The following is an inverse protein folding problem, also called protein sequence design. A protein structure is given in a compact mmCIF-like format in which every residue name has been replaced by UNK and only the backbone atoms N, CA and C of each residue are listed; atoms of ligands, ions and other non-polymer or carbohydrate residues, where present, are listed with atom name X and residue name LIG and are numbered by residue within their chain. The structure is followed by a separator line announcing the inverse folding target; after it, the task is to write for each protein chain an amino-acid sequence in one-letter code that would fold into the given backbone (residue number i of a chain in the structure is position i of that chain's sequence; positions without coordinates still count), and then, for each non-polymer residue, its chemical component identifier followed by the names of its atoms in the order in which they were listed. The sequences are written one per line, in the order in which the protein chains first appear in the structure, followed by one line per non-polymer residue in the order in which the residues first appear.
data_IF_920880819228
#
_entry.id   IF_920880819228
#
_cell.length_a   1.000
_cell.length_b   1.000
_cell.length_c   1.000
_cell.angle_alpha   90.00
_cell.angle_beta   90.00
_cell.angle_gamma   90.00
#
_symmetry.space_group_name_H-M   'P 1'
#
loop_
_entity.id
_entity.type
_entity.pdbx_description
1 polymer ?
#
# COMPACT_ATOMS: atom_id res chain seq x y z
N UNK A 1 -33.53 20.36 16.88
CA UNK A 1 -31.96 20.16 17.26
C UNK A 1 -31.01 20.28 15.67
N UNK A 2 -30.16 21.75 15.98
CA UNK A 2 -29.51 21.70 15.00
C UNK A 2 -28.00 20.67 14.87
N UNK A 3 -27.79 20.49 13.89
CA UNK A 3 -26.27 19.63 13.39
C UNK A 3 -25.59 20.30 12.31
N UNK A 4 -24.05 20.09 12.46
CA UNK A 4 -23.11 20.62 11.65
C UNK A 4 -22.37 19.28 10.75
N UNK A 5 -22.22 19.52 9.19
CA UNK A 5 -21.67 18.28 8.53
C UNK A 5 -20.90 18.74 8.07
N UNK A 6 -19.65 18.46 8.12
CA UNK A 6 -18.44 18.56 7.24
C UNK A 6 -17.88 17.62 6.52
N UNK A 7 -18.02 17.68 5.16
CA UNK A 7 -17.54 16.76 4.07
C UNK A 7 -15.83 17.13 3.65
N UNK A 8 -15.17 15.96 4.28
CA UNK A 8 -13.81 15.97 4.30
C UNK A 8 -13.19 15.33 3.01
N UNK A 9 -11.86 15.93 2.69
CA UNK A 9 -10.47 14.46 2.10
C UNK A 9 -9.65 14.98 2.77
N UNK A 10 -9.39 14.30 4.24
CA UNK A 10 -8.32 14.93 5.24
C UNK A 10 -7.61 13.88 4.41
N UNK A 11 -6.09 14.27 4.32
CA UNK A 11 -5.31 12.87 4.05
C UNK A 11 -4.80 12.18 5.16
N UNK A 12 -4.59 11.30 5.24
CA UNK A 12 -3.65 10.29 5.88
C UNK A 12 -2.39 10.61 6.17
N UNK A 13 -1.78 11.05 7.69
CA UNK A 13 -0.24 10.64 7.65
C UNK A 13 -0.65 10.52 9.41
N UNK A 14 0.74 9.87 9.48
CA UNK A 14 1.37 8.93 10.90
C UNK A 14 1.20 9.80 12.23
N UNK A 15 1.62 11.31 11.68
CA UNK A 15 1.26 12.23 13.11
C UNK A 15 0.20 12.85 13.08
N UNK A 16 -0.93 12.83 12.71
CA UNK A 16 -2.29 12.80 12.68
C UNK A 16 -3.39 12.26 13.93
N UNK A 17 -2.63 11.51 14.85
CA UNK A 17 -3.08 10.92 15.74
C UNK A 17 -4.04 11.52 16.52
N UNK A 18 -5.31 11.38 17.13
CA UNK A 18 -6.26 12.54 17.82
C UNK A 18 -6.64 13.73 17.62
N UNK A 19 -5.81 14.40 16.29
CA UNK A 19 -6.01 15.64 15.80
C UNK A 19 -7.73 15.79 15.49
N UNK A 20 -8.16 14.77 14.63
CA UNK A 20 -9.79 14.74 14.33
C UNK A 20 -10.88 15.01 15.77
N UNK A 21 -10.48 14.26 16.11
CA UNK A 21 -10.94 13.71 17.93
C UNK A 21 -11.06 15.08 18.43
N UNK A 22 -10.11 16.21 18.50
CA UNK A 22 -9.91 17.05 19.62
C UNK A 22 -10.34 18.48 18.28
N UNK A 23 -10.74 18.26 17.11
CA UNK A 23 -10.92 19.47 16.19
C UNK A 23 -12.57 19.06 16.48
N UNK A 24 -13.23 17.80 16.34
CA UNK A 24 -14.56 17.38 16.28
C UNK A 24 -15.09 17.95 17.65
N UNK A 25 -14.43 17.77 19.06
CA UNK A 25 -14.92 18.14 20.25
C UNK A 25 -14.99 19.46 20.15
N UNK A 26 -14.26 20.21 20.13
CA UNK A 26 -13.80 21.59 19.96
C UNK A 26 -14.89 22.29 18.81
N UNK A 27 -15.18 21.84 18.00
CA UNK A 27 -16.17 21.97 17.27
C UNK A 27 -17.78 21.88 17.95
N UNK A 28 -17.81 21.17 17.95
CA UNK A 28 -19.06 20.76 18.62
C UNK A 28 -19.87 21.70 20.33
N UNK A 29 -18.08 21.78 21.36
CA UNK A 29 -18.72 22.15 21.87
C UNK A 29 -18.52 23.73 21.72
N UNK A 30 -17.54 24.31 20.85
CA UNK A 30 -18.67 25.70 20.73
C UNK A 30 -19.51 26.41 19.80
N UNK A 31 -20.09 25.15 18.84
CA UNK A 31 -21.29 25.38 17.87
C UNK A 31 -22.46 24.94 18.90
N UNK A 32 -22.48 24.43 20.06
CA UNK A 32 -23.29 24.05 21.19
C UNK A 32 -24.61 22.67 20.55
N UNK A 33 -24.41 22.39 19.88
CA UNK A 33 -24.65 21.05 18.90
C UNK A 33 -23.64 20.13 18.58
N UNK A 34 -24.07 18.73 17.82
CA UNK A 34 -23.23 18.33 17.12
C UNK A 34 -22.96 18.24 16.15
N UNK A 35 -21.38 18.25 15.82
CA UNK A 35 -20.67 17.96 14.65
C UNK A 35 -19.99 16.71 14.35
N UNK A 36 -20.74 16.50 12.96
CA UNK A 36 -20.23 15.18 11.79
C UNK A 36 -19.29 15.81 11.08
N UNK A 37 -18.01 14.76 10.81
CA UNK A 37 -17.08 14.64 10.05
C UNK A 37 -17.21 13.83 9.35
N UNK A 38 -17.12 13.59 7.86
CA UNK A 38 -17.58 12.74 7.30
C UNK A 38 -16.20 12.78 6.13
N UNK A 39 -15.08 11.66 6.06
CA UNK A 39 -14.00 11.38 5.93
C UNK A 39 -13.99 10.89 4.44
N UNK A 40 -13.38 11.21 3.08
CA UNK A 40 -12.93 9.76 2.47
C UNK A 40 -11.86 8.82 2.69
N UNK A 41 -11.89 7.65 2.46
CA UNK A 41 -11.40 6.40 2.29
C UNK A 41 -10.79 6.29 1.34
N UNK A 42 -9.50 5.43 0.83
CA UNK A 42 -9.02 5.13 -0.49
C UNK A 42 -7.53 5.80 -0.72
N UNK A 43 -6.91 5.27 -1.52
CA UNK A 43 -5.61 5.84 -2.10
C UNK A 43 -6.18 6.80 -3.13
N UNK A 44 -5.13 7.70 -3.35
CA UNK A 44 -5.24 8.61 -4.77
C UNK A 44 -4.11 8.72 -5.34
N UNK A 45 -3.46 8.75 -6.27
CA UNK A 45 -2.00 9.05 -6.22
C UNK A 45 -1.43 9.04 -5.42
N UNK A 46 -0.72 9.93 -4.82
CA UNK A 46 -0.16 9.58 -3.42
C UNK A 46 -0.56 10.40 -2.21
N UNK A 47 -1.77 10.58 -2.76
CA UNK A 47 -2.85 11.00 -0.91
C UNK A 47 -3.48 9.48 -1.22
N UNK A 48 -3.46 9.02 0.35
CA UNK A 48 -4.15 8.07 1.33
C UNK A 48 -5.20 8.76 2.06
N UNK A 49 -6.10 8.06 2.41
CA UNK A 49 -7.45 8.49 3.35
C UNK A 49 -7.92 7.72 3.92
N UNK A 50 -7.84 7.41 5.09
CA UNK A 50 -7.79 6.84 6.32
C UNK A 50 -9.20 6.62 6.10
N UNK A 51 -10.62 6.78 6.21
CA UNK A 51 -11.33 7.10 6.51
C UNK A 51 -11.66 7.67 7.98
N UNK A 52 -11.87 7.32 8.77
CA UNK A 52 -12.11 7.33 10.40
C UNK A 52 -13.26 8.52 10.44
N UNK A 53 -14.53 8.65 9.89
CA UNK A 53 -15.06 9.54 9.32
C UNK A 53 -16.10 9.44 11.39
N UNK A 54 -16.39 10.48 11.75
CA UNK A 54 -16.21 10.74 13.35
C UNK A 54 -18.02 12.16 13.54
N UNK A 55 -17.90 11.55 14.61
CA UNK A 55 -19.71 12.47 15.22
C UNK A 55 -18.73 12.91 16.52
N UNK A 56 -19.36 14.09 17.18
CA UNK A 56 -19.36 14.49 18.38
C UNK A 56 -20.18 15.64 18.84
N UNK A 57 -20.49 15.40 20.00
CA UNK A 57 -21.64 16.04 20.85
C UNK A 57 -20.97 17.22 21.60
N UNK A 58 -21.77 18.27 22.34
CA UNK A 58 -21.08 19.23 23.20
C UNK A 58 -20.65 19.10 24.55
N UNK A 59 -21.64 17.82 24.67
CA UNK A 59 -20.30 16.76 26.37
C UNK A 59 -18.83 16.73 25.94
N UNK A 60 -18.65 16.52 25.02
CA UNK A 60 -17.24 15.58 24.56
C UNK A 60 -17.51 14.63 24.05
N UNK A 61 -18.36 13.60 24.30
CA UNK A 61 -18.66 12.28 23.67
C UNK A 61 -18.46 12.52 21.94
N UNK A 62 -17.93 10.99 21.40
CA UNK A 62 -17.67 11.00 20.02
C UNK A 62 -17.99 9.54 19.67
N UNK A 63 -18.38 9.03 18.18
CA UNK A 63 -18.29 8.19 18.19
C UNK A 63 -17.44 8.11 16.67
N UNK A 64 -16.48 7.12 16.42
CA UNK A 64 -15.81 7.05 15.05
C UNK A 64 -15.99 5.78 14.38
N UNK A 65 -15.82 5.89 13.01
CA UNK A 65 -15.95 4.97 11.95
C UNK A 65 -14.63 4.04 12.23
N UNK A 66 -14.71 3.43 11.42
CA UNK A 66 -13.42 2.08 11.36
C UNK A 66 -12.51 3.19 10.24
N UNK A 67 -10.83 2.55 10.43
CA UNK A 67 -9.79 3.15 9.40
C UNK A 67 -10.05 1.80 8.28
N UNK A 68 -9.31 2.85 7.08
CA UNK A 68 -9.35 1.69 5.93
C UNK A 68 -10.78 1.26 5.49
N UNK A 69 -11.83 1.37 5.90
CA UNK A 69 -12.38 0.70 5.40
C UNK A 69 -14.15 1.38 4.87
N UNK A 70 -14.75 0.66 3.65
CA UNK A 70 -15.65 1.24 3.43
C UNK A 70 -16.97 1.41 3.58
N UNK A 71 -17.89 2.03 4.08
CA UNK A 71 -19.01 1.97 4.47
C UNK A 71 -19.89 3.06 5.14
N UNK A 72 -20.72 2.99 5.98
CA UNK A 72 -21.66 3.88 6.03
C UNK A 72 -21.94 3.93 8.18
N UNK A 73 -21.53 5.01 8.24
CA UNK A 73 -21.28 5.34 9.98
C UNK A 73 -23.07 6.02 10.46
N UNK A 74 -23.93 5.12 10.82
CA UNK A 74 -25.16 5.67 11.15
C UNK A 74 -25.13 6.37 12.54
N UNK A 75 -25.45 7.38 12.69
CA UNK A 75 -25.67 7.89 13.92
C UNK A 75 -27.24 8.91 14.43
N UNK A 76 -27.35 8.07 15.58
CA UNK A 76 -28.96 8.96 16.05
C UNK A 76 -27.96 10.19 17.14
N UNK A 77 -28.91 10.62 16.78
CA UNK A 77 -28.29 12.47 17.21
C UNK A 77 -29.09 12.57 18.42
N UNK A 78 -30.01 11.98 19.04
CA UNK A 78 -30.18 11.83 20.81
C UNK A 78 -29.71 10.95 21.50
N UNK A 79 -29.39 9.52 20.64
CA UNK A 79 -28.78 8.31 21.19
C UNK A 79 -27.32 8.12 20.66
N UNK A 80 -26.47 8.51 20.97
CA UNK A 80 -24.95 7.90 20.38
C UNK A 80 -24.74 6.18 20.51
N UNK A 81 -24.86 6.52 21.39
CA UNK A 81 -24.90 4.83 21.72
C UNK A 81 -25.97 4.27 20.87
N UNK A 82 -26.56 4.30 19.97
CA UNK A 82 -27.43 3.91 18.61
C UNK A 82 -26.29 3.50 17.61
N UNK A 83 -25.38 4.56 17.79
CA UNK A 83 -24.81 4.37 16.03
C UNK A 83 -24.22 2.87 16.23
N UNK A 84 -24.65 2.63 14.45
CA UNK A 84 -23.80 1.38 13.28
C UNK A 84 -23.14 1.41 12.36
N UNK A 85 -22.36 0.65 12.33
CA UNK A 85 -21.37 0.56 11.32
C UNK A 85 -22.00 -0.43 10.23
N UNK A 86 -22.73 0.30 8.98
CA UNK A 86 -23.02 -0.34 8.14
C UNK A 86 -22.02 -0.80 7.05
N UNK A 87 -21.02 -1.84 6.85
CA UNK A 87 -20.17 -1.59 5.81
C UNK A 87 -20.53 -2.15 4.15
N UNK A 88 -19.57 -1.44 3.50
CA UNK A 88 -19.64 -1.79 2.32
C UNK A 88 -18.47 -3.46 1.44
N UNK A 89 -17.87 -3.37 2.51
CA UNK A 89 -16.58 -4.01 2.18
C UNK A 89 -17.36 -5.64 2.78
N UNK A 90 -16.61 -6.65 2.96
CA UNK A 90 -16.64 -7.71 3.29
C UNK A 90 -16.25 -7.55 5.14
N UNK A 91 -15.37 -6.39 5.56
CA UNK A 91 -15.29 -6.53 6.91
C UNK A 91 -16.37 -5.86 8.21
N UNK A 92 -16.28 -6.38 9.14
CA UNK A 92 -16.97 -6.26 10.42
C UNK A 92 -16.30 -5.38 11.15
N UNK A 93 -16.93 -4.42 11.77
CA UNK A 93 -15.91 -3.33 12.77
C UNK A 93 -16.89 -3.17 13.84
N UNK A 94 -16.11 -3.23 15.22
CA UNK A 94 -17.25 -2.49 15.86
C UNK A 94 -16.43 -1.07 16.27
N UNK A 95 -17.87 -0.67 16.52
CA UNK A 95 -17.81 1.00 16.56
C UNK A 95 -17.26 1.48 17.72
N UNK A 96 -16.26 2.84 18.06
CA UNK A 96 -16.08 3.08 19.25
C UNK A 96 -16.71 4.43 19.36
N UNK A 97 -17.20 4.03 20.60
CA UNK A 97 -17.73 5.18 21.55
C UNK A 97 -16.60 5.91 22.26
N UNK A 98 -16.19 6.97 22.11
CA UNK A 98 -15.26 7.20 23.02
C UNK A 98 -15.82 8.21 24.36
N UNK A 99 -15.47 8.55 25.51
CA UNK A 99 -16.15 9.51 26.72
C UNK A 99 -15.18 10.82 26.12
N UNK A 100 -15.84 11.63 26.66
CA UNK A 100 -15.41 13.02 27.19
C UNK A 100 -13.90 13.15 27.33
N UNK A 101 -13.20 12.20 28.30
CA UNK A 101 -11.79 12.72 28.32
C UNK A 101 -11.33 11.11 27.83
N UNK A 102 -11.08 10.53 27.23
CA UNK A 102 -10.61 9.20 26.29
C UNK A 102 -10.20 9.87 24.62
N UNK A 103 -9.12 9.25 24.25
CA UNK A 103 -9.07 9.27 23.08
C UNK A 103 -8.96 7.99 22.39
N UNK A 104 -9.68 7.77 21.01
CA UNK A 104 -10.03 6.74 20.05
C UNK A 104 -8.70 6.03 20.52
N UNK A 105 -9.07 4.51 19.90
CA UNK A 105 -8.00 3.34 20.23
C UNK A 105 -7.71 3.77 18.95
N UNK A 106 -5.97 3.24 19.00
CA UNK A 106 -5.05 3.72 17.98
C UNK A 106 -4.73 2.22 17.97
N UNK A 107 -4.48 1.12 16.79
CA UNK A 107 -4.13 0.08 16.59
C UNK A 107 -2.63 0.52 16.68
N UNK A 108 -1.71 -1.28 16.84
CA UNK A 108 -0.63 -0.99 16.92
C UNK A 108 0.37 -0.85 15.92
N UNK A 109 1.47 0.22 16.46
CA UNK A 109 2.64 0.53 15.46
C UNK A 109 2.74 -0.11 14.32
N UNK A 110 2.45 0.33 12.90
CA UNK A 110 2.78 -0.26 11.67
C UNK A 110 1.48 -0.42 11.68
N UNK A 111 0.98 -0.88 12.03
CA UNK A 111 -0.58 -1.80 11.33
C UNK A 111 -0.93 -0.57 10.46
N UNK A 112 -0.95 0.63 10.65
CA UNK A 112 -2.38 1.63 10.04
C UNK A 112 -0.97 2.20 9.13
N UNK A 113 0.10 2.01 8.81
CA UNK A 113 1.36 2.22 8.17
C UNK A 113 1.02 1.10 6.90
N UNK A 114 0.97 0.10 7.08
CA UNK A 114 0.91 -1.04 6.52
C UNK A 114 -0.81 -1.02 5.88
N UNK A 115 -1.71 -0.69 6.44
CA UNK A 115 -3.17 -0.76 6.14
C UNK A 115 -3.08 0.53 5.10
N UNK A 116 -2.54 1.53 5.17
CA UNK A 116 -1.97 2.84 4.15
C UNK A 116 -1.18 2.45 2.95
N UNK A 117 -0.37 1.97 3.42
CA UNK A 117 -0.14 1.36 1.97
C UNK A 117 0.01 0.32 1.18
N UNK A 118 -0.92 -0.67 1.97
CA UNK A 118 -1.98 -1.90 1.10
C UNK A 118 -3.31 -1.35 0.57
N UNK A 119 -4.08 -0.47 0.92
CA UNK A 119 -4.93 0.32 0.29
C UNK A 119 -4.39 1.40 -0.60
N UNK A 120 -3.01 1.62 -0.49
CA UNK A 120 -2.65 2.18 -1.55
C UNK A 120 -2.57 2.00 -2.57
N UNK A 121 -1.80 1.18 -2.59
CA UNK A 121 -1.38 0.26 -3.88
C UNK A 121 -2.63 -0.72 -4.47
N UNK A 122 -3.73 -1.52 -3.50
CA UNK A 122 -4.75 -1.96 -4.21
C UNK A 122 -5.75 -1.13 -4.92
N UNK A 123 -5.64 0.12 -4.44
CA UNK A 123 -6.35 1.40 -5.39
C UNK A 123 -6.14 2.11 -6.72
N UNK A 124 -4.58 1.81 -6.65
CA UNK A 124 -3.78 2.61 -7.41
C UNK A 124 -3.74 1.42 -8.77
N UNK A 125 -3.37 0.21 -8.17
CA UNK A 125 -3.58 -1.23 -9.31
C UNK A 125 -5.51 -0.93 -9.57
N UNK A 126 -6.61 -0.92 -9.16
CA UNK A 126 -7.98 -0.72 -9.35
C UNK A 126 -8.01 0.27 -10.45
N UNK A 127 -7.67 1.50 -9.63
CA UNK A 127 -7.94 2.26 -10.84
C UNK A 127 -7.07 2.49 -12.52
N UNK A 128 -5.90 2.43 -11.80
CA UNK A 128 -5.21 1.86 -12.79
C UNK A 128 -5.84 0.67 -14.21
N UNK A 129 -6.23 -0.11 -13.57
CA UNK A 129 -6.63 -1.28 -14.45
C UNK A 129 -5.70 -2.43 -14.85
N UNK A 130 -4.95 -2.24 -13.81
CA UNK A 130 -3.02 -2.78 -13.29
C UNK A 130 -4.12 -4.10 -12.23
N UNK A 131 -3.68 -5.62 -13.20
CA UNK A 131 -4.38 -6.51 -12.93
C UNK A 131 -3.34 -7.32 -11.79
N UNK A 132 -1.91 -7.28 -12.20
CA UNK A 132 -0.62 -8.53 -11.98
C UNK A 132 0.34 -7.43 -11.86
N UNK A 133 1.41 -8.22 -10.60
CA UNK A 133 2.45 -7.47 -10.10
C UNK A 133 3.43 -8.10 -10.32
N UNK A 134 5.02 -7.78 -10.68
CA UNK A 134 5.77 -8.62 -11.53
C UNK A 134 7.06 -7.94 -10.15
N UNK A 135 7.56 -8.22 -8.87
CA UNK A 135 8.18 -8.14 -8.32
C UNK A 135 9.63 -8.56 -8.37
N UNK A 136 10.89 -7.72 -8.20
CA UNK A 136 12.22 -8.56 -7.75
C UNK A 136 12.16 -8.57 -6.41
N UNK A 137 13.02 -10.01 -6.39
CA UNK A 137 12.81 -10.62 -5.11
C UNK A 137 14.52 -10.56 -4.96
N UNK A 138 15.02 -10.46 -3.61
CA UNK A 138 16.51 -10.15 -3.51
C UNK A 138 16.62 -11.04 -2.13
N UNK A 139 15.52 -11.86 -1.47
CA UNK A 139 15.83 -11.97 -0.46
C UNK A 139 16.08 -11.71 1.10
N UNK A 140 16.05 -10.01 1.02
CA UNK A 140 15.81 -9.04 1.86
C UNK A 140 14.24 -8.53 2.34
N UNK A 141 14.65 -7.86 4.05
CA UNK A 141 13.20 -7.38 3.82
C UNK A 141 12.57 -6.58 3.37
N UNK A 142 13.34 -5.78 2.68
CA UNK A 142 12.53 -4.80 1.64
C UNK A 142 11.82 -5.39 0.71
N UNK A 143 12.21 -6.41 -0.15
CA UNK A 143 11.27 -7.21 -0.98
C UNK A 143 10.40 -8.20 -0.64
N UNK A 144 10.57 -8.70 0.44
CA UNK A 144 9.58 -9.55 1.45
C UNK A 144 8.66 -8.51 1.84
N UNK A 145 8.77 -7.54 2.50
CA UNK A 145 7.89 -6.64 2.56
C UNK A 145 7.18 -5.87 1.39
N UNK A 146 7.19 -5.29 0.48
CA UNK A 146 7.13 -4.97 -0.50
C UNK A 146 6.02 -6.24 -1.35
N UNK A 147 6.72 -7.98 -1.02
CA UNK A 147 5.77 -8.70 -1.72
C UNK A 147 4.93 -9.23 -0.85
N UNK A 148 4.36 -8.86 0.36
CA UNK A 148 3.36 -9.03 1.52
C UNK A 148 2.72 -8.12 0.52
N UNK A 149 2.89 -6.98 0.69
CA UNK A 149 1.96 -5.54 0.46
C UNK A 149 1.30 -5.83 -0.73
N UNK A 150 2.27 -6.52 -1.94
CA UNK A 150 1.96 -6.75 -2.93
C UNK A 150 0.39 -7.70 -3.38
N UNK A 151 0.79 -9.02 -2.71
CA UNK A 151 -0.30 -10.27 -2.27
C UNK A 151 -1.57 -9.73 -1.50
N UNK A 152 -1.31 -9.10 -0.23
CA UNK A 152 -2.60 -8.28 0.07
C UNK A 152 -2.98 -7.10 -0.76
N UNK A 153 -2.96 -6.56 -1.62
CA UNK A 153 -3.68 -5.50 -2.40
C UNK A 153 -4.03 -6.13 -3.64
N UNK A 154 -3.01 -7.15 -4.29
CA UNK A 154 -4.03 -8.07 -5.54
C UNK A 154 -4.25 -9.35 -4.63
N UNK A 155 -4.05 -10.07 -4.67
CA UNK A 155 -3.97 -11.42 -4.36
C UNK A 155 -2.55 -12.05 -5.00
N UNK A 156 -1.88 -13.07 -3.99
CA UNK A 156 -1.04 -13.88 -4.52
C UNK A 156 -1.07 -14.48 -5.75
N UNK A 157 -1.93 -14.97 -6.02
CA UNK A 157 -2.23 -15.49 -7.39
C UNK A 157 -1.67 -14.46 -8.98
N UNK A 158 -1.64 -13.30 -8.25
CA UNK A 158 -1.45 -12.03 -9.77
C UNK A 158 -0.14 -11.45 -8.93
N UNK A 159 0.98 -12.22 -8.09
CA UNK A 159 1.94 -11.87 -7.56
C UNK A 159 2.87 -12.60 -8.55
N UNK A 160 4.08 -12.45 -9.51
CA UNK A 160 5.24 -12.73 -9.96
C UNK A 160 6.58 -12.28 -9.25
N UNK A 161 7.02 -13.20 -8.36
CA UNK A 161 8.27 -12.55 -8.02
C UNK A 161 9.69 -13.18 -8.42
N UNK A 162 10.22 -12.22 -9.17
CA UNK A 162 12.05 -12.63 -10.15
C UNK A 162 12.91 -12.49 -9.07
N UNK A 163 13.85 -13.99 -8.90
CA UNK A 163 15.01 -13.91 -8.22
C UNK A 163 15.76 -13.92 -9.24
N UNK A 164 16.66 -13.03 -9.30
CA UNK A 164 17.77 -12.47 -10.49
C UNK A 164 19.26 -13.05 -9.48
N UNK A 165 20.16 -13.59 -9.18
CA UNK A 165 21.08 -14.08 -8.78
C UNK A 165 22.60 -14.01 -9.44
N UNK A 166 23.57 -13.16 -9.10
CA UNK A 166 24.33 -12.61 -9.92
C UNK A 166 25.89 -13.39 -9.38
N UNK A 167 27.01 -13.52 -9.71
CA UNK A 167 27.81 -14.13 -9.14
C UNK A 167 28.37 -13.69 -8.02
N UNK A 168 27.81 -12.88 -7.09
CA UNK A 168 28.16 -12.11 -6.40
C UNK A 168 26.80 -12.54 -5.03
N UNK A 169 25.96 -13.23 -5.92
CA UNK A 169 24.51 -14.00 -5.05
C UNK A 169 24.95 -14.71 -3.79
N UNK A 170 24.49 -14.53 -2.35
CA UNK A 170 25.09 -15.45 -1.66
C UNK A 170 23.83 -16.83 -1.86
N UNK A 171 24.23 -18.18 -1.52
CA UNK A 171 22.99 -18.78 -1.52
C UNK A 171 21.46 -18.60 -0.53
N UNK A 172 22.23 -18.40 0.70
CA UNK A 172 21.09 -17.69 1.96
C UNK A 172 19.97 -16.75 1.09
N UNK A 173 20.13 -15.78 0.51
CA UNK A 173 19.05 -14.98 -0.62
C UNK A 173 18.57 -15.58 -1.37
N UNK A 174 18.76 -16.57 -2.10
CA UNK A 174 18.07 -17.63 -3.10
C UNK A 174 17.00 -18.03 -2.08
N UNK A 175 17.12 -18.63 -1.11
CA UNK A 175 16.65 -19.60 0.27
C UNK A 175 15.44 -18.61 0.25
N UNK A 176 16.22 -17.10 0.72
CA UNK A 176 14.79 -16.66 1.64
C UNK A 176 13.81 -15.84 0.60
N UNK A 177 14.16 -15.73 -0.46
CA UNK A 177 12.95 -15.24 -1.67
C UNK A 177 12.52 -16.67 -2.25
N UNK A 178 12.76 -17.85 -2.23
CA UNK A 178 12.33 -18.88 -1.98
C UNK A 178 10.87 -19.23 -1.38
N UNK A 179 11.36 -18.74 0.05
CA UNK A 179 10.48 -19.28 1.75
C UNK A 179 9.44 -17.98 1.53
N UNK A 180 10.03 -16.95 0.94
CA UNK A 180 8.89 -15.66 1.26
C UNK A 180 7.66 -15.71 0.17
N UNK A 181 8.49 -16.52 -1.06
CA UNK A 181 7.11 -17.10 -1.97
C UNK A 181 6.07 -17.80 -2.19
N UNK A 182 6.53 -19.13 -1.29
CA UNK A 182 6.26 -20.40 -0.40
C UNK A 182 5.34 -19.63 0.86
N UNK A 183 5.66 -18.80 1.83
CA UNK A 183 5.21 -18.54 2.56
C UNK A 183 3.51 -17.44 1.97
N UNK A 184 3.93 -16.50 1.55
CA UNK A 184 3.07 -15.72 0.48
C UNK A 184 1.51 -16.39 -0.08
N UNK A 185 2.25 -18.08 -0.54
CA UNK A 185 1.26 -18.61 -1.90
C UNK A 185 1.65 -17.72 -3.52
N UNK A 186 2.82 -17.28 -3.96
CA UNK A 186 2.88 -16.43 -4.90
C UNK A 186 4.13 -17.30 -5.72
N UNK A 187 3.73 -16.93 -6.95
CA UNK A 187 4.86 -17.41 -7.85
C UNK A 187 6.35 -16.76 -8.33
N UNK A 188 7.38 -17.74 -8.01
CA UNK A 188 8.80 -17.36 -8.21
C UNK A 188 9.26 -18.12 -9.44
N UNK A 189 9.93 -17.17 -9.66
CA UNK A 189 10.85 -17.28 -11.20
C UNK A 189 12.18 -17.03 -10.13
N UNK A 190 13.32 -17.62 -11.40
CA UNK A 190 15.26 -17.46 -11.33
C UNK A 190 15.34 -17.34 -12.53
N UNK A 191 15.89 -16.03 -12.78
CA UNK A 191 16.25 -15.19 -13.90
C UNK A 191 17.89 -15.13 -13.32
N UNK A 192 19.24 -16.11 -13.84
CA UNK A 192 20.57 -15.69 -13.53
C UNK A 192 21.08 -14.34 -14.13
N UNK A 193 21.65 -13.17 -14.01
CA UNK A 193 22.00 -12.25 -14.02
C UNK A 193 23.23 -12.45 -15.03
N UNK A 194 24.33 -13.58 -14.96
CA UNK A 194 25.31 -13.80 -15.10
C UNK A 194 25.98 -13.07 -16.48
N UNK A 195 24.94 -14.04 -17.56
CA UNK A 195 25.37 -13.74 -18.82
C UNK A 195 25.68 -12.27 -19.47
N UNK A 196 24.38 -11.74 -19.25
CA UNK A 196 24.19 -10.75 -19.26
C UNK A 196 24.91 -9.47 -18.63
N UNK A 197 25.24 -9.97 -17.51
CA UNK A 197 25.95 -9.10 -16.71
C UNK A 197 27.71 -8.92 -17.01
N UNK A 198 28.35 -10.14 -17.77
CA UNK A 198 29.43 -10.25 -18.17
C UNK A 198 29.65 -10.01 -19.80
N UNK A 199 28.51 -9.80 -20.46
CA UNK A 199 28.36 -9.56 -21.75
C UNK A 199 28.75 -7.50 -21.92
N UNK A 200 27.55 -7.01 -20.54
CA UNK A 200 27.91 -5.29 -20.27
C UNK A 200 28.88 -4.63 -19.81
N UNK A 201 29.54 -5.83 -18.97
CA UNK A 201 31.09 -5.46 -18.01
C UNK A 201 31.97 -5.65 -19.40
N UNK A 202 32.20 -6.35 -20.07
CA UNK A 202 32.83 -6.18 -21.26
C UNK A 202 32.61 -5.54 -22.19
N UNK A 203 31.68 -4.76 -22.62
CA UNK A 203 31.47 -3.84 -23.82
C UNK A 203 31.45 -2.37 -22.92
N UNK A 204 31.80 -2.47 -21.51
CA UNK A 204 32.07 -1.03 -20.90
C UNK A 204 33.62 -1.26 -20.31
N UNK A 205 33.94 -2.44 -20.07
CA UNK A 205 35.51 -2.27 -19.39
C UNK A 205 36.36 -1.12 -19.09
N UNK A 206 36.65 -0.32 -20.24
CA UNK A 206 37.29 0.76 -20.35
C UNK A 206 36.53 1.92 -18.72
N UNK A 207 35.71 1.83 -19.50
CA UNK A 207 34.64 2.99 -18.51
C UNK A 207 34.54 2.46 -17.27
N UNK A 208 33.77 1.19 -16.90
CA UNK A 208 33.83 0.34 -15.53
C UNK A 208 35.50 0.70 -14.75
N UNK A 209 36.60 0.50 -15.32
CA UNK A 209 37.96 0.39 -14.80
C UNK A 209 38.49 1.79 -14.44
N UNK A 210 37.98 2.87 -15.78
CA UNK A 210 38.68 4.51 -15.05
C UNK A 210 37.33 5.24 -14.36
N UNK A 211 36.67 4.68 -14.30
CA UNK A 211 35.02 5.03 -13.28
C UNK A 211 34.97 5.02 -12.07
N UNK A 212 33.94 5.83 -11.12
CA UNK A 212 33.70 5.11 -9.43
C UNK A 212 33.82 3.54 -9.47
N UNK A 213 34.28 2.85 -8.52
CA UNK A 213 33.53 1.82 -7.91
C UNK A 213 32.06 1.09 -8.21
N UNK A 214 31.45 2.42 -8.09
CA UNK A 214 30.24 1.83 -7.31
C UNK A 214 29.23 2.07 -8.88
N UNK A 215 29.66 2.00 -10.08
CA UNK A 215 29.41 1.69 -11.49
C UNK A 215 29.14 0.63 -11.93
N UNK A 216 29.89 -0.55 -11.06
CA UNK A 216 29.74 -2.02 -11.10
C UNK A 216 27.93 -2.29 -10.46
N UNK A 217 28.07 -1.85 -9.30
CA UNK A 217 26.86 -2.04 -8.35
C UNK A 217 26.13 -1.52 -9.23
N UNK A 218 26.02 -0.21 -9.56
CA UNK A 218 24.64 0.20 -10.05
C UNK A 218 24.51 -0.40 -11.54
N UNK A 219 25.56 -0.91 -12.62
CA UNK A 219 25.22 -1.95 -13.42
C UNK A 219 24.02 -3.43 -13.33
N UNK A 220 24.76 -3.76 -11.95
CA UNK A 220 23.80 -5.05 -12.05
C UNK A 220 22.29 -4.53 -11.53
N UNK A 221 22.23 -3.64 -11.15
CA UNK A 221 20.98 -2.91 -10.33
C UNK A 221 20.12 -2.55 -11.93
N UNK A 222 20.35 -1.69 -13.02
CA UNK A 222 20.23 -1.56 -14.05
C UNK A 222 19.70 -2.25 -15.09
N UNK A 223 21.02 -3.69 -15.04
CA UNK A 223 20.15 -4.96 -15.01
C UNK A 223 18.65 -5.67 -14.86
N UNK A 224 18.72 -5.66 -13.82
CA UNK A 224 17.62 -6.53 -12.75
C UNK A 224 16.70 -6.01 -13.20
N UNK A 225 16.77 -4.02 -13.20
CA UNK A 225 15.42 -3.21 -13.17
C UNK A 225 14.88 -3.63 -15.09
N UNK A 226 15.80 -3.75 -15.77
CA UNK A 226 15.59 -4.19 -17.37
C UNK A 226 14.36 -5.09 -17.11
N UNK A 227 15.31 -6.22 -16.45
CA UNK A 227 14.77 -7.74 -16.65
C UNK A 227 13.16 -7.31 -15.80
N UNK A 228 13.27 -7.36 -14.59
CA UNK A 228 11.59 -7.00 -14.24
C UNK A 228 10.80 -6.36 -15.28
N UNK A 229 11.08 -5.02 -16.19
CA UNK A 229 10.22 -4.46 -16.43
C UNK A 229 9.82 -5.13 -18.19
N UNK A 230 10.85 -5.48 -18.53
CA UNK A 230 10.25 -6.66 -19.39
C UNK A 230 10.35 -7.81 -19.70
N UNK A 231 9.90 -8.59 -18.08
CA UNK A 231 9.38 -9.87 -17.89
C UNK A 231 7.71 -9.85 -18.07
N UNK A 232 7.42 -10.45 -19.08
CA UNK A 232 5.90 -10.75 -19.44
C UNK A 232 5.79 -11.72 -17.89
N UNK A 233 4.02 -11.48 -17.74
CA UNK A 233 3.83 -12.35 -17.25
C UNK A 233 3.06 -14.02 -17.67
N UNK A 234 3.43 -15.05 -16.89
CA UNK A 234 2.77 -16.66 -17.20
C UNK A 234 1.35 -16.04 -17.67
N UNK A 235 1.20 -16.99 -18.91
CA UNK A 235 -0.07 -16.86 -19.44
C UNK A 235 -0.49 -15.35 -20.73
N UNK A 236 0.28 -14.55 -20.88
CA UNK A 236 -0.47 -13.25 -21.52
C UNK A 236 0.43 -13.39 -22.63
N UNK A 237 -0.37 -13.05 -23.88
CA UNK A 237 -0.04 -12.97 -24.94
C UNK A 237 -0.09 -11.32 -25.06
N UNK A 238 0.92 -11.01 -25.54
CA UNK A 238 1.57 -9.28 -26.18
C UNK A 238 0.54 -8.66 -26.80
N UNK A 239 -0.53 -8.04 -26.68
CA UNK A 239 -1.57 -6.69 -27.12
C UNK A 239 -0.82 -7.12 -28.15
N UNK A 240 -1.76 -7.61 -29.17
CA UNK A 240 -1.27 -6.74 -30.77
C UNK A 240 -0.99 -5.76 -31.37
N UNK A 241 -0.18 -5.22 -32.17
CA UNK A 241 0.00 -3.83 -32.01
C UNK A 241 -1.13 -2.74 -32.68
N UNK A 242 -2.46 -3.59 -32.82
CA UNK A 242 -3.62 -3.01 -33.21
C UNK A 242 -4.31 -2.02 -32.87
N UNK A 243 -3.91 -0.91 -32.56
CA UNK A 243 -4.53 0.46 -32.49
C UNK A 243 -5.60 0.77 -31.41
N UNK A 244 -5.09 -0.39 -30.15
CA UNK A 244 -6.02 0.05 -28.80
C UNK A 244 -4.68 0.42 -27.88
N UNK A 245 -4.48 1.78 -27.34
CA UNK A 245 -3.42 2.51 -25.71
C UNK A 245 -3.00 1.11 -25.69
N UNK A 246 -1.64 0.80 -25.65
CA UNK A 246 -1.05 0.06 -24.47
C UNK A 246 -0.99 0.42 -23.36
N UNK A 247 -2.81 -0.46 -22.88
CA UNK A 247 -2.70 -0.56 -20.92
C UNK A 247 -2.16 -1.92 -20.78
N UNK A 248 -0.82 -1.46 -20.16
CA UNK A 248 -0.40 -2.83 -19.82
C UNK A 248 -0.63 -3.26 -17.82
N UNK A 249 -1.43 -4.37 -18.55
CA UNK A 249 -2.03 -4.70 -17.60
C UNK A 249 -1.19 -5.26 -15.71
N UNK A 250 -0.17 -5.01 -16.18
CA UNK A 250 0.88 -4.76 -15.32
C UNK A 250 1.89 -4.30 -14.58
N UNK A 251 2.33 -3.72 -13.43
CA UNK A 251 3.33 -2.95 -13.03
C UNK A 251 4.19 -3.93 -12.14
N UNK A 252 5.80 -3.23 -12.91
CA UNK A 252 6.87 -3.68 -12.26
C UNK A 252 7.44 -2.83 -10.92
N UNK A 253 7.21 -3.11 -9.78
CA UNK A 253 7.91 -2.71 -8.65
C UNK A 253 9.11 -3.21 -8.29
N UNK A 254 10.38 -2.77 -8.17
CA UNK A 254 11.77 -2.64 -8.12
C UNK A 254 12.69 -2.00 -6.58
N UNK A 255 12.46 -3.23 -5.82
CA UNK A 255 12.70 -3.71 -4.20
C UNK A 255 14.30 -3.70 -4.70
N UNK A 256 15.19 -2.81 -4.50
CA UNK A 256 16.97 -3.27 -4.65
C UNK A 256 16.96 -2.93 -3.24
N UNK A 257 17.75 -3.90 -2.64
CA UNK A 257 18.24 -4.06 -1.77
C UNK A 257 19.60 -3.46 -2.96
N UNK A 258 20.28 -2.18 -2.20
CA UNK A 258 21.61 -1.46 -2.49
C UNK A 258 22.83 -2.42 -1.62
#
# INVERSE_FOLDING_TARGET
MAVSVNLSSSPYHLSKEGVRAKLVRKAASTLGHPFLLCNQVGGNDDLLFDGRSIAGWPDGTIVQGPAWSTGILLIDIDHPDAASWIPLDSNTFKLEIVAPNEQPTHPPKGHDLLSAVTMGLADYCQKSGIEKIVLGMSGGIDSAVCAAIACDAVGPENVLGLAMPSRHSSDHSIEDAKATAEALGMELQTLPINDIHSRVDESLEHELNSGHPVAKENLQARIRGTLVMGAPMPGERWPSPRGTRVNWPWVTVHCMAT
#
